data_IF_636097462527
#
_entry.id   IF_636097462527
#
_cell.length_a   1.000
_cell.length_b   1.000
_cell.length_c   1.000
_cell.angle_alpha   90.00
_cell.angle_beta   90.00
_cell.angle_gamma   90.00
#
_symmetry.space_group_name_H-M   'P 1'
#
loop_
_entity.id
_entity.type
_entity.pdbx_description
1 polymer ?
#
# COMPACT_ATOMS: atom_id res chain seq x y z
N UNK A 1 -13.07 14.45 31.49
CA UNK A 1 -13.54 13.26 31.13
C UNK A 1 -14.49 13.56 29.59
N UNK A 2 -13.95 13.15 28.50
CA UNK A 2 -15.29 12.96 27.30
C UNK A 2 -14.86 14.19 26.31
N UNK A 3 -14.00 14.19 25.52
CA UNK A 3 -13.59 15.04 23.73
C UNK A 3 -13.04 13.98 23.20
N UNK A 4 -13.53 12.81 22.86
CA UNK A 4 -13.23 11.61 22.16
C UNK A 4 -13.76 10.90 21.39
N UNK A 5 -14.42 11.46 20.21
CA UNK A 5 -15.69 10.95 19.30
C UNK A 5 -15.59 11.52 18.05
N UNK A 6 -15.02 11.94 17.33
CA UNK A 6 -15.69 12.91 15.97
C UNK A 6 -14.53 12.47 15.03
N UNK A 7 -12.87 11.93 15.03
CA UNK A 7 -12.24 11.51 14.64
C UNK A 7 -12.56 10.65 13.32
N UNK A 8 -13.50 10.26 13.06
CA UNK A 8 -13.98 8.97 12.15
C UNK A 8 -14.91 9.57 11.08
N UNK A 9 -15.00 10.79 10.73
CA UNK A 9 -16.02 11.08 9.77
C UNK A 9 -15.67 11.74 8.87
N UNK A 10 -14.57 12.49 8.96
CA UNK A 10 -14.48 13.50 8.04
C UNK A 10 -13.65 12.50 6.65
N UNK A 11 -13.12 11.35 6.75
CA UNK A 11 -12.17 10.84 5.77
C UNK A 11 -13.33 9.92 4.83
N UNK A 12 -14.42 10.11 4.94
CA UNK A 12 -15.23 9.53 4.80
C UNK A 12 -16.65 10.19 3.36
N UNK A 13 -15.89 11.47 3.99
CA UNK A 13 -16.56 12.23 2.98
C UNK A 13 -15.53 12.71 1.23
N UNK A 14 -14.70 11.88 1.84
CA UNK A 14 -13.82 12.17 0.00
C UNK A 14 -13.81 11.21 -0.86
N UNK A 15 -14.54 10.09 0.12
CA UNK A 15 -14.87 8.78 -1.16
C UNK A 15 -15.75 8.86 -1.82
N UNK A 16 -17.02 9.53 -1.26
CA UNK A 16 -18.01 9.44 -1.68
C UNK A 16 -18.47 10.58 -3.44
N UNK A 17 -17.09 11.23 -3.28
CA UNK A 17 -16.68 11.71 -4.79
C UNK A 17 -16.07 11.10 -5.65
N UNK A 18 -15.50 9.99 -5.71
CA UNK A 18 -14.62 8.93 -6.65
C UNK A 18 -15.49 8.27 -7.13
N UNK A 19 -16.76 7.66 -6.48
CA UNK A 19 -17.35 6.52 -6.53
C UNK A 19 -18.80 6.88 -7.85
N UNK A 20 -18.58 8.34 -7.89
CA UNK A 20 -19.91 8.66 -8.91
C UNK A 20 -19.58 8.35 -10.48
N UNK A 21 -18.16 8.19 -10.78
CA UNK A 21 -17.97 8.36 -12.42
C UNK A 21 -17.48 6.60 -12.55
N UNK A 22 -18.07 6.21 -12.53
CA UNK A 22 -17.29 4.54 -13.13
C UNK A 22 -18.85 4.27 -14.00
N UNK A 23 -18.56 3.92 -15.30
CA UNK A 23 -20.14 2.95 -15.82
C UNK A 23 -19.06 1.62 -15.89
N UNK A 24 -19.71 0.36 -15.58
CA UNK A 24 -19.46 -1.15 -15.53
C UNK A 24 -18.97 -1.12 -17.22
N UNK A 25 -17.73 -1.69 -16.99
CA UNK A 25 -17.17 -2.12 -18.68
C UNK A 25 -18.22 -3.52 -18.75
N UNK A 26 -18.47 -3.88 -19.88
CA UNK A 26 -19.41 -4.81 -20.37
C UNK A 26 -18.34 -5.47 -21.05
N UNK A 27 -17.82 -6.71 -20.59
CA UNK A 27 -17.21 -7.48 -21.23
C UNK A 27 -17.37 -8.25 -22.63
N UNK A 28 -16.95 -8.02 -23.40
CA UNK A 28 -16.77 -8.95 -24.51
C UNK A 28 -15.46 -9.50 -25.01
N UNK A 29 -15.57 -11.27 -24.80
CA UNK A 29 -15.02 -11.69 -25.06
C UNK A 29 -14.16 -12.21 -26.77
N UNK A 30 -12.79 -11.95 -26.67
CA UNK A 30 -12.18 -12.55 -27.96
C UNK A 30 -11.87 -14.05 -27.76
N UNK A 31 -12.46 -14.95 -28.63
CA UNK A 31 -12.44 -16.57 -28.36
C UNK A 31 -11.16 -16.80 -28.97
N UNK A 32 -9.99 -17.07 -27.88
CA UNK A 32 -8.13 -17.75 -27.85
C UNK A 32 -8.39 -18.83 -29.24
N UNK A 33 -7.73 -19.24 -30.34
CA UNK A 33 -7.33 -20.06 -30.98
C UNK A 33 -6.59 -20.73 -30.62
N UNK A 34 -6.64 -22.39 -30.60
CA UNK A 34 -5.70 -23.34 -30.00
C UNK A 34 -4.48 -23.37 -31.17
N UNK A 35 -3.61 -23.47 -30.89
CA UNK A 35 -2.21 -23.79 -31.44
C UNK A 35 -1.33 -24.71 -31.05
N UNK A 36 -0.85 -25.97 -31.25
CA UNK A 36 -0.55 -27.26 -30.85
C UNK A 36 0.89 -26.95 -30.59
N UNK A 37 1.24 -27.74 -29.68
CA UNK A 37 2.51 -28.22 -29.22
C UNK A 37 2.99 -29.11 -29.86
N UNK A 38 4.68 -29.07 -29.92
CA UNK A 38 5.21 -30.94 -30.02
C UNK A 38 6.05 -30.99 -29.08
N UNK A 39 6.03 -32.09 -28.69
CA UNK A 39 6.45 -32.78 -27.24
C UNK A 39 8.34 -32.99 -28.03
N UNK A 40 9.32 -32.94 -27.37
CA UNK A 40 10.66 -33.55 -27.80
C UNK A 40 11.32 -34.29 -26.47
N UNK A 41 11.62 -35.28 -26.42
CA UNK A 41 11.99 -36.19 -24.99
C UNK A 41 13.78 -36.53 -25.71
N UNK A 42 14.33 -37.01 -24.10
CA UNK A 42 15.52 -38.02 -24.08
C UNK A 42 17.03 -37.01 -24.63
N UNK A 43 17.80 -37.62 -23.82
CA UNK A 43 18.61 -38.00 -22.48
C UNK A 43 19.51 -37.81 -21.39
N UNK A 44 19.69 -38.64 -20.11
CA UNK A 44 20.65 -38.57 -19.27
C UNK A 44 21.87 -38.39 -19.63
N UNK A 45 23.09 -37.74 -18.99
CA UNK A 45 24.69 -38.03 -18.85
C UNK A 45 25.14 -37.57 -17.11
N UNK A 46 25.52 -38.74 -16.56
CA UNK A 46 26.21 -38.95 -15.29
C UNK A 46 27.54 -38.29 -15.24
N UNK A 47 27.74 -38.18 -14.00
CA UNK A 47 29.42 -37.87 -13.47
C UNK A 47 29.46 -37.21 -12.01
N UNK A 48 29.33 -37.81 -10.90
CA UNK A 48 30.74 -38.32 -10.37
C UNK A 48 31.84 -37.81 -9.76
N UNK A 49 32.04 -37.88 -8.71
CA UNK A 49 33.82 -37.16 -7.92
C UNK A 49 33.79 -35.90 -7.06
N UNK A 50 34.28 -35.93 -5.88
CA UNK A 50 34.52 -36.59 -4.87
C UNK A 50 35.13 -35.78 -3.48
N UNK A 51 34.93 -35.88 -2.75
CA UNK A 51 35.11 -35.49 -1.56
C UNK A 51 36.47 -34.80 -1.46
N UNK A 52 36.57 -33.21 -0.39
CA UNK A 52 37.35 -33.46 0.80
C UNK A 52 36.92 -32.69 1.66
N UNK A 53 37.23 -33.27 2.61
CA UNK A 53 37.02 -32.18 4.15
C UNK A 53 37.78 -30.52 4.48
N UNK A 54 37.48 -29.76 4.83
CA UNK A 54 37.95 -29.02 6.08
C UNK A 54 37.10 -27.75 6.44
N UNK A 55 36.39 -27.69 7.17
CA UNK A 55 37.20 -26.42 8.13
C UNK A 55 35.65 -26.61 9.63
N UNK A 56 35.56 -26.87 10.46
CA UNK A 56 35.51 -27.28 11.28
C UNK A 56 35.06 -25.69 12.22
N UNK A 57 34.19 -25.77 12.94
CA UNK A 57 33.70 -23.87 13.62
C UNK A 57 32.75 -22.92 12.78
N UNK A 58 31.56 -22.98 12.61
CA UNK A 58 30.72 -22.15 12.32
C UNK A 58 29.07 -22.31 12.69
N UNK A 59 29.28 -23.13 13.61
CA UNK A 59 28.02 -23.92 14.31
C UNK A 59 26.62 -23.45 15.61
N UNK A 60 27.37 -22.09 16.15
CA UNK A 60 27.14 -21.56 16.97
C UNK A 60 26.43 -20.36 16.83
N UNK A 61 26.39 -20.05 15.35
CA UNK A 61 25.22 -18.23 14.98
C UNK A 61 24.62 -18.86 14.04
N UNK A 62 24.11 -20.00 13.55
CA UNK A 62 23.47 -20.59 12.64
C UNK A 62 21.70 -20.73 13.21
N UNK A 63 22.35 -21.33 14.40
CA UNK A 63 20.55 -21.78 15.03
C UNK A 63 19.83 -20.57 15.36
N UNK A 64 19.98 -19.26 15.75
CA UNK A 64 20.08 -18.03 16.11
C UNK A 64 19.05 -17.38 15.43
N UNK A 65 19.71 -17.00 14.25
CA UNK A 65 19.51 -15.97 13.09
C UNK A 65 18.57 -17.29 12.02
N UNK A 66 18.38 -18.82 12.41
CA UNK A 66 17.03 -19.74 11.59
C UNK A 66 15.57 -19.39 12.43
N UNK A 67 15.72 -19.07 13.68
CA UNK A 67 14.55 -19.17 14.23
C UNK A 67 13.51 -17.62 14.27
N UNK A 68 14.97 -16.54 14.92
CA UNK A 68 14.42 -15.25 14.12
C UNK A 68 13.59 -15.01 12.87
N UNK A 69 14.73 -15.43 11.56
CA UNK A 69 14.13 -15.46 10.49
C UNK A 69 12.30 -16.05 9.97
N UNK A 70 12.01 -17.30 10.62
CA UNK A 70 11.35 -18.37 10.37
C UNK A 70 9.69 -17.69 11.42
N UNK A 71 9.73 -16.72 12.23
CA UNK A 71 9.12 -16.03 13.23
C UNK A 71 8.60 -15.13 12.41
N UNK A 72 9.25 -14.52 11.89
CA UNK A 72 9.14 -13.43 10.93
C UNK A 72 8.44 -13.48 9.63
N UNK A 73 8.68 -14.27 8.95
CA UNK A 73 7.89 -14.96 8.14
C UNK A 73 6.70 -15.37 8.70
N UNK A 74 6.95 -16.08 9.63
CA UNK A 74 4.98 -16.23 9.58
C UNK A 74 3.92 -15.21 10.17
N UNK A 75 4.98 -14.38 10.62
CA UNK A 75 4.03 -13.10 11.19
C UNK A 75 3.52 -12.38 9.57
N UNK A 76 4.46 -12.18 8.50
CA UNK A 76 3.92 -11.85 7.55
C UNK A 76 2.75 -12.47 6.51
N UNK A 77 3.23 -13.65 7.03
CA UNK A 77 2.20 -14.46 6.04
C UNK A 77 0.71 -14.35 6.74
N UNK A 78 0.55 -14.19 7.97
CA UNK A 78 -0.54 -14.08 8.59
C UNK A 78 -1.32 -12.67 8.42
N UNK A 79 0.01 -11.49 8.25
CA UNK A 79 -0.73 -9.84 7.94
C UNK A 79 -0.92 -10.15 6.55
N UNK A 80 -0.29 -10.94 5.55
CA UNK A 80 -0.47 -10.69 4.50
C UNK A 80 -2.09 -11.29 3.86
N UNK A 81 -2.83 -12.68 4.92
CA UNK A 81 -4.09 -13.42 4.72
C UNK A 81 -4.96 -12.05 5.51
N UNK A 82 -4.49 -12.29 6.55
CA UNK A 82 -5.54 -11.18 7.11
C UNK A 82 -5.84 -9.71 6.45
N UNK A 83 -5.02 -9.10 5.67
CA UNK A 83 -5.07 -7.81 5.05
C UNK A 83 -5.77 -8.44 3.61
N UNK A 84 -5.54 -9.49 2.82
CA UNK A 84 -6.14 -9.90 1.88
C UNK A 84 -7.86 -10.43 2.26
N UNK A 85 -8.29 -10.88 3.31
CA UNK A 85 -9.49 -10.84 3.67
C UNK A 85 -9.93 -9.74 4.01
N UNK A 86 -9.66 -8.62 4.48
CA UNK A 86 -10.19 -7.59 5.07
C UNK A 86 -9.97 -6.64 3.64
N UNK A 87 -9.63 -7.00 2.61
CA UNK A 87 -9.59 -5.75 1.72
C UNK A 87 -10.64 -6.40 0.47
N UNK A 88 -10.98 -8.09 0.91
CA UNK A 88 -11.77 -8.48 0.19
C UNK A 88 -13.50 -8.04 0.67
N UNK A 89 -13.40 -7.96 2.12
CA UNK A 89 -14.65 -6.87 2.87
C UNK A 89 -15.20 -5.98 2.52
N UNK A 90 -14.38 -5.01 1.78
CA UNK A 90 -14.74 -3.42 1.11
C UNK A 90 -15.26 -3.75 0.04
N UNK A 91 -15.46 -4.43 -0.56
CA UNK A 91 -16.41 -5.31 -1.56
C UNK A 91 -17.52 -5.45 -1.16
N UNK A 92 -18.14 -6.12 -0.67
CA UNK A 92 -19.13 -6.55 0.10
C UNK A 92 -20.05 -5.68 1.19
N UNK A 93 -19.07 -4.64 1.99
CA UNK A 93 -19.75 -4.38 2.74
C UNK A 93 -20.71 -3.10 2.72
N UNK A 94 -21.55 -2.93 3.12
CA UNK A 94 -22.29 -1.47 3.42
C UNK A 94 -21.46 -0.67 4.36
N UNK A 95 -22.04 0.32 5.02
CA UNK A 95 -21.90 1.36 5.85
C UNK A 95 -20.65 0.73 6.86
N UNK A 96 -19.76 0.82 7.12
CA UNK A 96 -18.81 0.66 7.97
C UNK A 96 -19.22 1.03 9.39
N UNK A 97 -19.03 -0.24 10.56
CA UNK A 97 -19.93 0.51 11.78
C UNK A 97 -19.01 0.71 12.40
N UNK A 98 -18.69 1.40 13.58
CA UNK A 98 -17.80 2.26 14.19
C UNK A 98 -16.94 1.17 14.86
N UNK A 99 -17.26 0.08 15.70
CA UNK A 99 -16.76 -0.80 16.14
C UNK A 99 -15.59 -1.28 15.42
N UNK A 100 -15.52 -1.59 13.75
CA UNK A 100 -15.02 -2.14 12.55
C UNK A 100 -14.48 -1.10 12.53
N UNK A 101 -14.15 -0.02 12.58
CA UNK A 101 -13.32 1.00 12.49
C UNK A 101 -12.00 1.06 13.24
N UNK A 102 -12.78 1.25 14.61
CA UNK A 102 -12.05 0.62 15.82
C UNK A 102 -11.33 -0.32 16.00
N UNK A 103 -11.97 -1.42 15.11
CA UNK A 103 -10.61 -2.74 14.92
C UNK A 103 -9.75 -2.08 13.86
N UNK A 104 -10.08 -1.35 12.74
CA UNK A 104 -9.08 -1.34 11.67
C UNK A 104 -8.06 -0.27 12.33
N UNK A 105 -8.44 0.54 13.26
CA UNK A 105 -7.49 1.71 14.03
C UNK A 105 -6.44 1.12 15.18
N UNK A 106 -7.12 0.05 15.79
CA UNK A 106 -6.26 -0.62 16.63
C UNK A 106 -4.75 -2.17 16.06
N UNK A 107 -5.72 -2.53 14.66
CA UNK A 107 -4.04 -2.74 13.88
C UNK A 107 -3.50 -2.28 13.30
N UNK A 108 -4.05 -0.81 12.79
CA UNK A 108 -2.93 0.03 11.99
C UNK A 108 -2.35 0.13 13.39
N UNK A 109 -2.23 0.85 14.35
CA UNK A 109 -1.59 1.17 15.44
C UNK A 109 -0.69 0.17 15.89
N UNK A 110 -0.57 -1.18 15.80
CA UNK A 110 -0.13 -2.37 15.89
C UNK A 110 0.90 -2.37 14.58
N UNK A 111 1.23 -1.77 13.65
CA UNK A 111 1.68 -2.46 12.35
C UNK A 111 3.51 -2.20 12.73
N UNK A 112 3.87 -3.47 12.20
CA UNK A 112 5.30 -3.24 12.02
C UNK A 112 5.85 -3.18 10.74
N UNK A 113 7.43 -2.48 11.10
CA UNK A 113 7.54 -1.32 9.81
C UNK A 113 7.77 -2.48 8.61
N UNK A 114 8.24 -3.54 8.64
CA UNK A 114 7.89 -4.65 7.24
C UNK A 114 6.50 -5.02 6.66
N UNK A 115 5.18 -4.36 7.79
CA UNK A 115 4.35 -4.54 7.21
C UNK A 115 3.52 -3.46 6.75
N UNK A 116 4.88 -2.25 7.23
CA UNK A 116 4.41 -0.78 6.52
C UNK A 116 4.82 -0.65 4.93
N UNK A 117 5.83 -1.32 4.92
CA UNK A 117 6.92 -1.42 3.59
C UNK A 117 5.71 -2.12 3.08
N UNK A 118 5.00 -3.23 3.27
CA UNK A 118 4.42 -4.16 2.54
C UNK A 118 3.34 -3.30 1.97
N UNK A 119 2.02 -2.35 3.18
CA UNK A 119 1.24 -1.69 2.63
C UNK A 119 2.07 -0.55 1.82
N UNK A 120 3.30 -0.27 1.70
CA UNK A 120 3.52 0.72 0.62
C UNK A 120 3.22 0.39 -1.14
N UNK A 121 4.51 -0.86 -0.78
CA UNK A 121 4.27 -1.98 -1.88
C UNK A 121 2.99 -2.19 -2.80
N UNK A 122 1.80 -2.63 -2.25
CA UNK A 122 0.71 -2.43 -2.22
C UNK A 122 -0.16 -1.77 -2.72
N UNK A 123 0.12 -0.29 -2.26
CA UNK A 123 -0.71 1.26 -2.59
C UNK A 123 -0.29 1.72 -4.04
N UNK A 124 1.37 0.92 -4.15
CA UNK A 124 2.13 1.44 -5.34
C UNK A 124 1.98 0.28 -6.41
N UNK A 125 1.24 -0.61 -6.20
CA UNK A 125 1.28 -1.87 -7.10
C UNK A 125 0.04 -1.21 -8.17
N UNK A 126 0.37 -1.77 -9.22
CA UNK A 126 -0.50 -0.82 -10.50
C UNK A 126 -1.58 -2.19 -10.88
N UNK A 127 -1.16 -3.16 -10.46
CA UNK A 127 -1.82 -4.38 -11.45
C UNK A 127 -2.71 -4.68 -9.71
N UNK A 128 -2.27 -4.03 -8.25
CA UNK A 128 -3.51 -4.38 -7.37
C UNK A 128 -4.78 -3.84 -8.07
N UNK A 129 -5.64 -4.61 -6.97
CA UNK A 129 -7.57 -4.03 -7.00
C UNK A 129 -7.43 -3.10 -6.39
N UNK A 130 -7.86 -2.05 -6.54
CA UNK A 130 -8.11 -0.44 -6.21
C UNK A 130 -8.61 -0.50 -4.85
N UNK A 131 -9.49 -1.46 -4.01
CA UNK A 131 -9.77 -1.88 -2.68
C UNK A 131 -8.39 -2.38 -1.91
N UNK A 132 -7.79 -2.99 -2.14
CA UNK A 132 -6.19 -2.97 -1.83
C UNK A 132 -5.57 -2.12 -1.32
N UNK A 133 -6.02 -1.42 -2.37
CA UNK A 133 -4.43 -0.11 -2.61
C UNK A 133 -5.25 1.03 -1.69
N UNK A 134 -6.63 0.88 -1.67
CA UNK A 134 -7.22 1.92 -1.01
C UNK A 134 -7.15 1.50 0.80
N UNK A 135 -7.54 0.40 1.14
CA UNK A 135 -7.24 -0.31 2.09
C UNK A 135 -5.53 0.18 2.87
N UNK A 136 -5.04 -0.36 2.24
CA UNK A 136 -3.23 0.25 2.18
C UNK A 136 -3.01 1.29 2.61
N UNK A 137 -3.39 2.58 2.19
CA UNK A 137 -3.12 3.92 2.43
C UNK A 137 -4.26 4.17 3.61
N UNK A 138 -5.00 3.41 3.94
CA UNK A 138 -6.33 3.93 5.17
C UNK A 138 -5.39 3.37 5.88
N UNK A 139 -4.87 2.34 6.03
CA UNK A 139 -4.36 1.29 7.26
C UNK A 139 -3.29 2.28 7.95
N UNK A 140 -2.37 3.12 6.67
CA UNK A 140 -1.26 3.79 6.44
C UNK A 140 -1.55 5.17 7.49
N UNK A 141 -2.67 5.48 7.09
CA UNK A 141 -3.29 6.56 7.16
C UNK A 141 -3.56 6.73 9.16
N UNK A 142 -4.24 5.56 9.39
CA UNK A 142 -4.84 4.95 10.66
C UNK A 142 -3.31 5.38 12.00
N UNK A 143 -2.03 4.62 11.27
CA UNK A 143 -1.38 3.92 12.52
C UNK A 143 -0.39 5.31 12.77
N UNK A 144 -0.39 6.46 12.91
CA UNK A 144 -0.16 7.62 13.46
C UNK A 144 1.29 7.87 13.50
N UNK A 145 1.94 8.16 14.28
CA UNK A 145 3.21 8.35 14.09
C UNK A 145 4.18 7.47 13.37
N UNK A 146 3.85 6.23 13.75
CA UNK A 146 4.43 5.27 13.60
C UNK A 146 4.39 4.70 12.13
N UNK A 147 3.43 5.05 11.31
CA UNK A 147 3.62 5.46 9.62
C UNK A 147 3.96 6.72 9.06
N UNK A 148 4.05 7.59 9.56
CA UNK A 148 4.21 9.14 9.25
C UNK A 148 5.66 8.56 7.87
N UNK A 149 6.51 7.98 8.20
CA UNK A 149 7.44 7.74 7.08
C UNK A 149 7.01 7.16 5.96
N UNK A 150 6.68 6.43 6.22
CA UNK A 150 5.92 5.34 5.05
C UNK A 150 4.82 5.83 4.22
N UNK A 151 3.83 6.98 4.70
CA UNK A 151 2.92 7.82 3.98
C UNK A 151 3.80 8.60 3.39
N UNK A 152 5.11 9.59 3.84
CA UNK A 152 5.77 10.22 3.11
C UNK A 152 6.52 9.42 2.03
N UNK A 153 7.29 7.94 2.25
CA UNK A 153 7.49 8.00 1.25
C UNK A 153 6.76 7.25 -0.03
N UNK A 154 5.31 6.91 0.12
CA UNK A 154 4.44 6.73 -0.42
C UNK A 154 4.40 7.91 -1.82
N UNK A 155 3.76 9.22 -0.86
CA UNK A 155 3.76 10.48 -1.46
C UNK A 155 4.69 10.73 -2.53
N UNK A 156 5.83 10.72 -1.78
CA UNK A 156 7.12 11.39 -2.87
C UNK A 156 7.76 10.19 -4.08
N UNK A 157 7.14 9.03 -3.71
CA UNK A 157 7.60 8.50 -4.84
C UNK A 157 6.72 8.68 -6.64
N UNK A 158 7.66 8.39 -7.33
CA UNK A 158 6.82 8.81 -8.89
C UNK A 158 5.66 8.26 -9.17
N UNK A 159 4.54 9.00 -9.67
CA UNK A 159 3.72 8.23 -10.33
C UNK A 159 4.30 7.06 -11.34
N UNK A 160 3.56 6.07 -11.47
CA UNK A 160 3.85 4.77 -12.34
C UNK A 160 2.96 4.84 -13.27
N UNK A 161 2.24 5.37 -13.69
CA UNK A 161 1.08 5.69 -14.77
C UNK A 161 1.81 6.59 -16.09
N UNK A 162 1.83 6.42 -17.11
CA UNK A 162 2.26 7.15 -17.96
C UNK A 162 2.07 8.78 -17.75
N UNK A 163 2.79 9.86 -17.81
CA UNK A 163 2.42 11.26 -18.14
C UNK A 163 1.43 11.51 -18.87
N UNK A 164 1.84 11.44 -20.28
CA UNK A 164 0.61 11.84 -21.42
C UNK A 164 0.03 10.53 -21.82
N UNK A 165 -0.71 10.02 -21.12
CA UNK A 165 -1.48 8.53 -21.77
C UNK A 165 -2.95 9.72 -22.18
N UNK A 166 -3.15 9.54 -23.18
CA UNK A 166 -4.95 9.59 -24.04
C UNK A 166 -5.70 9.84 -23.04
N UNK A 167 -6.63 11.12 -22.76
CA UNK A 167 -7.96 11.70 -22.10
C UNK A 167 -8.54 10.22 -22.47
N UNK A 168 -9.26 9.69 -21.23
CA UNK A 168 -10.22 9.08 -21.05
C UNK A 168 -9.76 7.83 -21.61
N UNK A 169 -8.35 7.24 -21.57
CA UNK A 169 -7.77 6.04 -21.29
C UNK A 169 -7.94 5.26 -20.43
N UNK A 170 -7.88 3.77 -20.38
CA UNK A 170 -7.61 3.32 -18.94
C UNK A 170 -6.36 3.63 -18.45
N UNK A 171 -5.27 4.21 -19.35
CA UNK A 171 -4.10 4.53 -18.65
C UNK A 171 -4.04 5.70 -17.73
N UNK A 172 -4.61 7.26 -18.45
CA UNK A 172 -5.00 8.39 -17.56
C UNK A 172 -5.96 7.68 -16.67
N UNK A 173 -6.97 6.38 -16.96
CA UNK A 173 -7.69 6.38 -15.60
C UNK A 173 -6.86 5.69 -14.46
N UNK A 174 -5.95 5.00 -14.66
CA UNK A 174 -4.91 4.92 -13.43
C UNK A 174 -4.30 5.48 -12.95
N UNK A 175 -3.36 6.88 -14.02
CA UNK A 175 -3.01 7.67 -13.65
C UNK A 175 -4.39 8.76 -11.86
N UNK A 176 -4.94 9.02 -12.78
CA UNK A 176 -6.27 9.64 -11.75
C UNK A 176 -6.33 8.76 -10.48
N UNK A 177 -6.27 7.48 -10.83
CA UNK A 177 -6.69 6.16 -9.30
C UNK A 177 -5.53 6.42 -8.16
N UNK A 178 -3.91 6.68 -9.11
CA UNK A 178 -3.06 6.78 -8.34
C UNK A 178 -2.68 8.15 -7.86
N UNK A 179 -3.43 9.06 -8.31
CA UNK A 179 -3.41 10.29 -7.66
C UNK A 179 -3.87 10.92 -6.41
N UNK A 180 -5.43 9.83 -6.90
CA UNK A 180 -6.21 9.98 -5.74
C UNK A 180 -5.77 9.49 -4.89
N UNK A 181 -5.21 8.49 -4.48
CA UNK A 181 -4.45 7.39 -3.46
C UNK A 181 -3.48 8.44 -2.85
N UNK A 182 -2.52 9.28 -3.73
CA UNK A 182 -1.98 10.13 -2.65
C UNK A 182 -2.40 11.26 -2.38
N UNK A 183 -3.59 11.75 -3.19
CA UNK A 183 -4.55 13.01 -2.26
C UNK A 183 -4.62 12.02 -0.92
N UNK A 184 -5.42 10.99 -0.79
CA UNK A 184 -5.77 11.03 0.75
C UNK A 184 -4.52 10.70 1.69
N UNK A 185 -3.61 10.30 0.76
CA UNK A 185 -1.70 10.13 2.27
C UNK A 185 -1.81 11.21 2.45
N UNK A 186 -1.86 12.40 1.26
CA UNK A 186 -1.53 13.99 1.78
C UNK A 186 -2.26 14.67 2.80
N UNK A 187 -3.89 14.37 2.83
CA UNK A 187 -4.81 14.71 3.60
C UNK A 187 -4.27 13.86 5.33
N UNK A 188 -4.09 12.52 4.91
CA UNK A 188 -3.77 12.11 6.40
C UNK A 188 -2.48 12.72 7.07
N UNK A 189 -1.53 13.03 6.40
CA UNK A 189 -0.70 13.63 6.81
C UNK A 189 -0.65 14.97 7.36
N UNK A 190 -1.49 15.91 6.31
CA UNK A 190 -2.07 16.92 7.00
C UNK A 190 -2.88 16.96 8.19
N UNK A 191 -3.86 16.20 8.35
CA UNK A 191 -4.46 15.89 9.87
C UNK A 191 -3.75 15.32 10.82
N UNK A 192 -2.74 14.36 10.78
CA UNK A 192 -1.91 14.83 11.96
C UNK A 192 -1.34 15.81 12.18
N UNK A 193 -0.40 16.78 11.11
CA UNK A 193 0.39 17.91 11.27
C UNK A 193 -0.35 18.80 11.95
N UNK A 194 -1.95 18.97 12.15
CA UNK A 194 -2.58 19.34 13.25
C UNK A 194 -2.13 19.50 14.29
N UNK A 195 -2.07 18.25 14.89
CA UNK A 195 -1.66 17.58 16.41
C UNK A 195 -0.31 17.33 16.94
N UNK A 196 0.07 16.72 15.78
CA UNK A 196 1.79 16.12 15.66
C UNK A 196 3.02 17.55 14.69
N UNK A 197 3.44 17.58 15.81
CA UNK A 197 4.28 18.93 14.95
C UNK A 197 5.59 17.91 14.44
N UNK A 198 5.92 16.87 14.57
CA UNK A 198 6.67 16.01 14.12
C UNK A 198 6.61 15.80 12.43
N UNK A 199 5.15 15.18 12.27
CA UNK A 199 3.97 15.60 10.94
C UNK A 199 4.34 16.21 10.08
N UNK A 200 4.47 17.31 11.08
CA UNK A 200 4.37 18.85 10.44
C UNK A 200 5.36 19.41 9.50
N UNK A 201 6.25 18.80 10.14
CA UNK A 201 7.90 18.96 9.71
C UNK A 201 8.15 18.32 8.86
N UNK A 202 7.98 16.87 8.80
CA UNK A 202 7.76 15.81 7.89
C UNK A 202 7.12 16.34 6.07
N UNK A 203 6.07 17.27 6.57
CA UNK A 203 5.28 16.95 5.59
C UNK A 203 5.82 18.44 4.94
N UNK A 204 6.35 19.13 5.51
CA UNK A 204 6.96 20.40 5.13
C UNK A 204 8.21 20.07 3.93
N UNK A 205 8.86 19.26 4.73
CA UNK A 205 10.27 18.46 4.17
C UNK A 205 9.62 17.72 2.60
N UNK A 206 8.65 17.26 2.67
CA UNK A 206 8.42 16.19 1.75
C UNK A 206 7.97 16.83 0.35
N UNK A 207 7.38 18.04 0.78
CA UNK A 207 6.11 19.04 -0.16
C UNK A 207 7.26 18.77 -2.06
N UNK A 208 9.16 19.60 -1.40
CA UNK A 208 9.94 19.64 -2.20
C UNK A 208 9.89 18.26 -3.19
N UNK A 209 10.38 17.65 -2.60
CA UNK A 209 10.33 15.95 -3.28
C UNK A 209 9.55 15.47 -3.59
N UNK A 210 8.05 15.94 -3.68
CA UNK A 210 6.96 15.30 -4.55
C UNK A 210 7.26 15.81 -5.78
N UNK A 211 7.13 14.56 -6.71
CA UNK A 211 7.61 14.80 -8.21
C UNK A 211 6.32 15.24 -9.44
N UNK A 212 5.08 15.17 -9.08
CA UNK A 212 4.05 15.66 -9.25
C UNK A 212 3.80 16.77 -9.14
N UNK A 213 3.66 18.49 -10.13
CA UNK A 213 3.59 19.54 -9.51
C UNK A 213 1.95 19.37 -9.31
N UNK A 214 1.32 18.97 -9.57
CA UNK A 214 -0.56 19.06 -9.01
C UNK A 214 -0.67 18.85 -7.40
N UNK A 215 0.50 17.47 -6.66
CA UNK A 215 0.10 16.82 -6.11
C UNK A 215 0.80 17.70 -5.09
N UNK A 216 2.13 17.98 -5.67
CA UNK A 216 2.82 19.42 -4.60
C UNK A 216 1.90 20.41 -4.41
N UNK A 217 1.68 21.24 -5.16
CA UNK A 217 1.11 22.26 -5.11
C UNK A 217 -0.63 22.12 -4.40
N UNK A 218 -0.99 20.79 -4.41
CA UNK A 218 -2.24 19.95 -3.40
C UNK A 218 -1.53 20.40 -2.14
N UNK A 219 -0.31 19.45 -1.67
CA UNK A 219 0.03 19.39 -0.46
C UNK A 219 0.28 21.11 0.52
N UNK A 220 1.08 21.76 -0.49
CA UNK A 220 1.63 23.56 -0.17
C UNK A 220 -0.02 24.14 0.28
N UNK A 221 -0.84 24.27 -0.62
CA UNK A 221 -1.77 24.83 -0.12
C UNK A 221 -2.37 24.17 1.09
N UNK A 222 -3.07 22.70 1.52
CA UNK A 222 -2.96 22.12 2.72
C UNK A 222 -2.30 22.51 3.73
N UNK A 223 -0.97 22.69 3.66
CA UNK A 223 -0.14 22.82 4.97
C UNK A 223 -0.59 24.79 4.96
N UNK A 224 -0.48 25.52 4.09
CA UNK A 224 -0.99 26.81 4.44
C UNK A 224 -2.11 27.13 4.82
N UNK A 225 -3.14 26.28 4.55
CA UNK A 225 -4.25 26.17 5.46
C UNK A 225 -4.26 25.58 6.76
N UNK A 226 -2.96 25.33 7.25
CA UNK A 226 -2.95 24.89 8.49
C UNK A 226 -2.22 25.79 9.45
N UNK A 227 -2.10 26.92 8.91
CA UNK A 227 -1.26 28.14 9.51
C UNK A 227 -1.86 29.30 9.31
N UNK A 228 -3.40 29.63 9.00
CA UNK A 228 -4.33 30.24 9.18
C UNK A 228 -5.29 30.22 10.55
#
# INVERSE_FOLDING_TARGET
MQKRAIFGIFVLFGLALIYNFWPSPTASEPKAARISVPVVTTPQTTKSGSADESSFNDEVLSAKEKESTQSDSESMDAFRQWFSEESGRLEDMGPMSPEYLESLSNRAASLADAEQAELVKIARNLSEPAQKKILAVYMLSLGKSGTLQSLTDFIEAPLQAEPDADPHSPEDAKRVQEKSLKIMAIEALVEQAKTDPQARSLLERSMENIADPYLRNYAKRKLTELTH
#
